data_IF_440076647367
#
_entry.id   IF_440076647367
#
_cell.length_a   1.000
_cell.length_b   1.000
_cell.length_c   1.000
_cell.angle_alpha   90.00
_cell.angle_beta   90.00
_cell.angle_gamma   90.00
#
_symmetry.space_group_name_H-M   'P 1'
#
loop_
_entity.id
_entity.type
_entity.pdbx_description
1 polymer ?
#
# COMPACT_ATOMS: atom_id res chain seq x y z
N UNK A 1 47.15 45.08 -4.31
CA UNK A 1 46.30 44.79 -5.62
C UNK A 1 45.83 43.75 -5.91
N UNK A 2 45.57 42.39 -4.76
CA UNK A 2 43.78 42.39 -5.05
C UNK A 2 43.70 40.86 -6.64
N UNK A 3 43.02 39.95 -5.75
CA UNK A 3 42.70 38.92 -4.76
C UNK A 3 42.40 37.75 -5.26
N UNK A 4 42.60 36.54 -4.96
CA UNK A 4 42.24 35.54 -4.84
C UNK A 4 40.94 35.16 -3.95
N UNK A 5 39.88 35.45 -3.57
CA UNK A 5 38.83 35.33 -2.96
C UNK A 5 37.75 33.90 -3.70
N UNK A 6 37.63 33.46 -3.25
CA UNK A 6 37.42 32.32 -1.89
C UNK A 6 37.07 31.44 -2.45
N UNK A 7 37.59 30.68 -1.23
CA UNK A 7 36.94 29.47 -1.06
C UNK A 7 35.99 28.79 0.73
N UNK A 8 35.45 28.10 1.33
CA UNK A 8 35.19 26.72 0.77
C UNK A 8 34.02 26.08 1.70
N UNK A 9 33.69 24.79 1.26
CA UNK A 9 32.62 24.22 1.78
C UNK A 9 31.63 24.08 1.80
N UNK A 10 30.92 23.04 1.92
CA UNK A 10 30.96 21.52 2.36
C UNK A 10 30.45 20.44 1.52
N UNK A 11 31.42 19.37 1.54
CA UNK A 11 30.77 18.03 1.84
C UNK A 11 32.13 17.19 2.63
N UNK A 12 31.91 16.84 4.24
CA UNK A 12 32.19 15.82 4.86
C UNK A 12 31.57 14.91 4.77
N UNK A 13 31.74 13.40 4.29
CA UNK A 13 31.32 12.23 4.35
C UNK A 13 32.57 11.66 4.58
N UNK A 14 33.10 11.61 5.81
CA UNK A 14 34.03 10.48 6.59
C UNK A 14 33.18 9.37 6.63
N UNK A 15 33.79 8.40 5.84
CA UNK A 15 33.82 6.44 5.82
C UNK A 15 32.43 6.75 4.95
N UNK A 16 32.17 6.85 3.97
CA UNK A 16 30.96 6.24 2.88
C UNK A 16 31.10 6.92 1.01
N UNK A 17 32.06 5.91 0.55
CA UNK A 17 32.09 6.07 -0.09
C UNK A 17 31.03 4.79 -1.24
N UNK A 18 29.76 5.30 -1.42
CA UNK A 18 28.91 4.44 -1.69
C UNK A 18 28.59 4.20 -2.78
N UNK A 19 29.29 5.12 -3.83
CA UNK A 19 29.49 4.97 -5.34
C UNK A 19 30.96 4.50 -6.21
N UNK A 20 31.42 3.39 -6.79
CA UNK A 20 32.11 3.18 -7.98
C UNK A 20 31.78 3.82 -9.16
N UNK A 21 32.84 4.38 -9.90
CA UNK A 21 32.54 5.25 -10.96
C UNK A 21 33.52 4.08 -12.01
N UNK A 22 32.52 3.76 -13.15
CA UNK A 22 32.91 2.80 -14.02
C UNK A 22 33.20 3.36 -15.62
N UNK A 23 35.08 3.28 -16.23
CA UNK A 23 35.55 3.95 -16.86
C UNK A 23 34.56 3.45 -18.41
N UNK A 24 34.26 2.85 -18.60
CA UNK A 24 33.31 2.26 -19.65
C UNK A 24 31.96 3.59 -19.93
N UNK A 25 31.47 3.96 -19.46
CA UNK A 25 30.27 5.05 -19.29
C UNK A 25 30.24 5.57 -17.95
N UNK A 26 30.51 7.27 -18.03
CA UNK A 26 30.20 7.91 -16.98
C UNK A 26 29.29 7.65 -15.76
N UNK A 27 29.66 6.89 -15.03
CA UNK A 27 28.06 6.30 -14.28
C UNK A 27 28.28 5.88 -12.67
N UNK A 28 28.00 6.04 -12.11
CA UNK A 28 28.22 5.75 -10.71
C UNK A 28 27.02 4.70 -10.26
N UNK A 29 28.16 3.52 -9.90
CA UNK A 29 27.19 2.02 -9.81
C UNK A 29 27.03 2.18 -8.21
N UNK A 30 26.33 1.23 -7.53
CA UNK A 30 26.02 1.36 -6.23
C UNK A 30 27.03 0.23 -5.87
N UNK A 31 27.84 0.52 -4.73
CA UNK A 31 28.86 -0.45 -3.77
C UNK A 31 27.84 -1.46 -3.19
N UNK A 32 28.45 -2.87 -2.90
CA UNK A 32 28.01 -3.75 -2.20
C UNK A 32 27.67 -3.15 -0.90
N UNK A 33 28.22 -1.90 -0.28
CA UNK A 33 27.31 -1.29 0.30
C UNK A 33 25.90 -0.97 0.62
N UNK A 34 25.52 -0.69 -0.24
CA UNK A 34 23.78 -0.31 -0.30
C UNK A 34 23.06 -1.82 -0.43
N UNK A 35 23.52 -2.66 -1.13
CA UNK A 35 22.94 -3.77 -0.60
C UNK A 35 22.96 -4.61 0.98
N UNK A 36 23.96 -4.43 1.51
CA UNK A 36 24.18 -4.26 2.74
C UNK A 36 22.97 -3.49 4.07
N UNK A 37 23.53 -2.45 3.60
CA UNK A 37 22.38 -1.02 4.19
C UNK A 37 21.02 -1.57 4.05
N UNK A 38 20.46 -2.08 2.65
CA UNK A 38 19.48 -3.04 2.28
C UNK A 38 19.12 -4.13 3.14
N UNK A 39 19.50 -4.94 3.47
CA UNK A 39 19.30 -6.06 4.33
C UNK A 39 19.21 -5.88 5.41
N UNK A 40 20.32 -4.76 6.07
CA UNK A 40 20.09 -4.67 7.71
C UNK A 40 19.04 -3.86 7.79
N UNK A 41 18.17 -3.06 6.73
CA UNK A 41 16.77 -2.08 6.96
C UNK A 41 15.84 -2.88 7.07
N UNK A 42 16.14 -4.23 6.23
CA UNK A 42 14.80 -4.91 6.03
C UNK A 42 14.97 -5.67 7.27
N UNK A 43 15.78 -6.60 7.67
CA UNK A 43 16.18 -7.21 8.72
C UNK A 43 15.59 -6.78 10.20
N UNK A 44 15.76 -4.80 10.61
CA UNK A 44 15.21 -4.53 11.84
C UNK A 44 14.08 -4.57 11.54
N UNK A 45 13.11 -4.06 10.55
CA UNK A 45 11.73 -4.33 10.59
C UNK A 45 10.87 -5.29 9.52
N UNK A 46 10.93 -6.39 9.85
CA UNK A 46 10.22 -8.01 8.43
C UNK A 46 8.83 -7.82 8.67
N UNK A 47 8.33 -7.70 7.46
CA UNK A 47 6.71 -7.65 7.27
C UNK A 47 6.66 -9.35 7.88
N UNK A 48 5.63 -9.13 9.05
CA UNK A 48 5.34 -10.62 9.90
C UNK A 48 5.00 -11.32 8.83
N UNK A 49 5.72 -12.78 9.20
CA UNK A 49 5.21 -13.91 8.22
C UNK A 49 3.64 -14.31 7.76
N UNK A 50 2.99 -14.51 9.06
CA UNK A 50 1.45 -14.37 8.26
C UNK A 50 0.70 -13.16 7.15
N UNK A 51 1.66 -11.83 6.86
CA UNK A 51 1.57 -11.33 6.17
C UNK A 51 1.20 -11.52 4.90
N UNK A 52 2.49 -12.50 4.38
CA UNK A 52 2.84 -13.20 3.05
C UNK A 52 1.98 -14.47 3.10
N UNK A 53 1.77 -14.99 3.63
CA UNK A 53 1.13 -15.79 3.99
C UNK A 53 -0.61 -15.49 3.62
N UNK A 54 -1.20 -14.59 3.98
CA UNK A 54 -2.36 -13.88 3.53
C UNK A 54 -2.21 -13.49 2.41
N UNK A 55 -1.21 -12.87 1.64
CA UNK A 55 -1.31 -12.57 0.54
C UNK A 55 -1.25 -13.54 -0.73
N UNK A 56 -0.58 -14.80 -0.41
CA UNK A 56 -0.42 -15.71 -0.86
C UNK A 56 -1.82 -17.31 -1.08
N UNK A 57 -2.20 -17.00 0.19
CA UNK A 57 -3.59 -17.70 -0.02
C UNK A 57 -4.76 -16.68 -0.64
N UNK A 58 -4.77 -15.57 -0.48
CA UNK A 58 -5.94 -14.38 -1.71
C UNK A 58 -5.25 -14.55 -2.90
N UNK A 59 -4.74 -14.89 -2.68
CA UNK A 59 -4.00 -14.50 -4.76
C UNK A 59 -4.51 -15.87 -4.92
N UNK A 60 -3.91 -17.07 -4.64
CA UNK A 60 -4.67 -18.44 -4.70
C UNK A 60 -6.09 -18.62 -4.77
N UNK A 61 -6.71 -17.90 -3.66
CA UNK A 61 -8.39 -18.09 -3.63
C UNK A 61 -9.12 -16.77 -4.96
N UNK A 62 -8.37 -16.12 -4.88
CA UNK A 62 -9.31 -14.69 -6.00
C UNK A 62 -8.85 -15.17 -7.59
N UNK A 63 -7.75 -15.60 -7.62
CA UNK A 63 -6.36 -15.32 -9.28
C UNK A 63 -6.16 -14.14 -9.62
N UNK A 64 -6.59 -13.17 -8.28
CA UNK A 64 -6.31 -11.79 -8.81
C UNK A 64 -5.09 -11.25 -8.28
N UNK A 65 -4.52 -10.42 -8.45
CA UNK A 65 -3.29 -9.78 -8.03
C UNK A 65 -3.51 -9.23 -6.50
N UNK A 66 -2.54 -9.64 -5.23
CA UNK A 66 -2.51 -9.31 -4.30
C UNK A 66 -1.93 -8.56 -3.48
N UNK A 67 -1.46 -7.69 -3.25
CA UNK A 67 -0.44 -6.50 -2.15
C UNK A 67 -0.95 -6.07 -0.55
N UNK A 68 0.28 -6.24 -0.15
CA UNK A 68 0.06 -5.40 1.38
C UNK A 68 1.04 -3.98 1.18
N UNK A 69 0.03 -2.82 1.41
CA UNK A 69 0.37 -1.57 1.03
C UNK A 69 0.94 -0.89 2.71
N UNK A 70 1.70 -0.04 2.59
CA UNK A 70 1.30 1.19 3.82
C UNK A 70 1.57 2.78 3.41
N UNK A 71 1.17 3.46 4.62
CA UNK A 71 1.27 4.77 4.51
C UNK A 71 2.43 5.24 4.11
N UNK A 72 3.21 6.24 3.22
CA UNK A 72 4.60 7.27 3.35
C UNK A 72 4.35 8.29 2.95
N UNK A 73 4.00 9.42 3.30
CA UNK A 73 3.95 10.59 3.12
C UNK A 73 2.48 10.71 2.57
N UNK A 74 2.12 11.12 1.40
CA UNK A 74 0.89 11.17 0.55
C UNK A 74 0.30 9.96 0.25
N UNK A 75 1.48 8.98 0.15
CA UNK A 75 1.09 7.74 -1.12
C UNK A 75 1.35 6.34 0.12
N UNK A 76 0.13 5.44 -0.43
CA UNK A 76 0.65 4.22 -0.66
C UNK A 76 1.46 3.14 -1.22
N UNK A 77 2.46 2.80 -0.56
CA UNK A 77 3.43 1.93 -0.90
C UNK A 77 3.23 0.34 -0.85
N UNK A 78 3.42 -0.11 -1.89
CA UNK A 78 3.29 -1.89 -2.04
C UNK A 78 4.73 -2.38 -1.34
N UNK A 79 4.16 -3.22 -0.25
CA UNK A 79 5.67 -3.98 0.21
C UNK A 79 5.49 -5.46 -0.02
N UNK A 80 4.88 -6.12 -0.61
CA UNK A 80 4.64 -7.28 -0.51
C UNK A 80 3.30 -7.09 -1.91
N UNK A 81 4.02 -8.19 -2.75
CA UNK A 81 2.57 -8.60 -3.84
C UNK A 81 3.02 -9.88 -4.01
N UNK A 82 1.63 -10.44 -4.50
CA UNK A 82 1.67 -11.71 -5.86
C UNK A 82 0.57 -11.39 -6.57
N UNK A 83 1.67 -11.15 -7.65
CA UNK A 83 0.77 -10.40 -8.86
C UNK A 83 0.28 -11.93 -9.53
N UNK A 84 -1.41 -11.55 -10.42
CA UNK A 84 -1.76 -12.84 -10.73
C UNK A 84 -1.37 -13.08 -12.42
N UNK A 85 -1.62 -14.67 -12.30
CA UNK A 85 -1.01 -15.21 -13.47
C UNK A 85 -1.79 -14.89 -14.67
N UNK A 86 -2.69 -14.84 -15.08
CA UNK A 86 -3.24 -13.94 -16.16
C UNK A 86 -2.70 -12.65 -16.72
N UNK A 87 -2.45 -13.50 -18.38
CA UNK A 87 -2.07 -12.77 -19.28
C UNK A 87 -2.41 -11.18 -18.86
N UNK A 88 -3.56 -10.67 -18.70
CA UNK A 88 -4.02 -9.34 -18.24
C UNK A 88 -4.31 -9.11 -16.94
N UNK A 89 -3.33 -8.44 -16.25
CA UNK A 89 -3.36 -8.22 -15.27
C UNK A 89 -3.54 -7.40 -14.33
N UNK A 90 -3.84 -6.66 -13.00
CA UNK A 90 -2.99 -5.30 -12.53
C UNK A 90 -1.64 -5.87 -12.29
N UNK A 91 -0.54 -5.03 -12.91
CA UNK A 91 0.90 -5.05 -11.84
C UNK A 91 1.13 -4.21 -11.13
N UNK A 92 1.33 -4.56 -10.06
CA UNK A 92 1.74 -3.76 -8.72
C UNK A 92 2.85 -4.35 -7.97
N UNK A 93 4.21 -4.01 -8.27
CA UNK A 93 5.31 -4.40 -7.78
C UNK A 93 5.87 -3.59 -6.64
N UNK A 94 6.66 -4.19 -5.83
CA UNK A 94 6.94 -3.62 -4.45
C UNK A 94 7.34 -2.10 -4.90
N UNK A 95 7.10 -1.44 -3.77
CA UNK A 95 7.93 0.07 -4.29
C UNK A 95 6.86 0.89 -4.84
N UNK A 96 6.03 0.30 -5.49
CA UNK A 96 5.15 1.13 -6.67
C UNK A 96 4.09 2.05 -5.33
N UNK A 97 3.54 3.33 -5.70
CA UNK A 97 2.76 4.28 -5.16
C UNK A 97 1.59 3.77 -5.94
N UNK A 98 0.35 3.40 -4.71
CA UNK A 98 -0.69 3.60 -4.60
C UNK A 98 -1.56 4.57 -4.31
N UNK A 99 -2.39 4.61 -5.18
CA UNK A 99 -3.82 5.79 -5.02
C UNK A 99 -5.30 5.60 -4.67
N UNK A 100 -5.52 4.36 -4.71
CA UNK A 100 -6.81 3.87 -4.63
C UNK A 100 -7.48 3.30 -3.50
N UNK A 101 -7.90 2.06 -3.45
CA UNK A 101 -8.74 1.87 -2.69
C UNK A 101 -7.78 1.38 -1.18
N UNK A 102 -6.36 0.50 -1.38
CA UNK A 102 -5.44 0.73 -0.30
C UNK A 102 -5.35 2.37 0.44
N UNK A 103 -5.30 3.44 -0.45
CA UNK A 103 -4.99 4.80 -0.10
C UNK A 103 -6.58 5.39 1.05
N UNK A 104 -7.58 5.20 0.63
CA UNK A 104 -8.93 5.13 1.18
C UNK A 104 -8.22 4.15 2.69
N UNK A 105 -8.19 2.95 2.39
CA UNK A 105 -7.91 1.83 3.76
C UNK A 105 -7.06 2.51 4.76
N UNK A 106 -5.94 3.02 4.43
CA UNK A 106 -4.95 3.60 5.31
C UNK A 106 -5.53 4.99 5.54
N UNK A 107 -6.21 5.80 5.15
CA UNK A 107 -6.21 7.04 5.35
C UNK A 107 -7.46 7.06 6.50
N UNK A 108 -8.55 5.77 6.34
CA UNK A 108 -9.49 5.77 7.35
C UNK A 108 -9.09 5.41 9.07
N UNK A 109 -7.79 5.16 8.89
CA UNK A 109 -7.52 4.48 10.25
C UNK A 109 -6.82 6.03 11.09
N UNK A 110 -6.58 6.98 10.00
CA UNK A 110 -5.74 8.37 11.10
C UNK A 110 -6.21 8.60 11.82
N UNK A 111 -5.82 9.48 12.57
CA UNK A 111 -6.74 10.61 13.47
C UNK A 111 -7.41 11.66 12.12
N UNK A 112 -8.97 12.00 12.49
CA UNK A 112 -9.23 13.25 11.32
C UNK A 112 -8.14 14.89 11.43
N UNK A 113 -7.42 14.75 12.57
CA UNK A 113 -6.51 15.64 12.17
C UNK A 113 -5.85 15.80 11.28
N UNK A 114 -4.86 14.58 11.15
CA UNK A 114 -3.81 13.66 10.78
C UNK A 114 -4.34 13.73 8.84
N UNK A 115 -5.79 13.25 9.08
CA UNK A 115 -6.11 13.08 7.80
C UNK A 115 -6.36 14.30 7.30
N UNK A 116 -6.45 15.44 7.36
CA UNK A 116 -7.46 16.66 7.34
C UNK A 116 -5.91 17.20 6.76
N UNK A 117 -5.03 17.00 7.42
CA UNK A 117 -3.40 18.12 7.27
C UNK A 117 -2.71 17.05 6.19
N UNK A 118 -2.95 16.11 5.50
CA UNK A 118 -3.04 15.01 4.64
C UNK A 118 -3.56 15.52 3.71
N UNK A 119 -4.65 15.77 3.48
CA UNK A 119 -6.03 15.84 2.27
C UNK A 119 -5.69 17.46 1.77
N UNK A 120 -5.00 18.30 2.96
CA UNK A 120 -5.02 19.84 2.31
C UNK A 120 -3.46 19.70 1.52
N UNK A 121 -3.12 18.83 1.20
CA UNK A 121 -1.75 18.84 0.56
C UNK A 121 -2.09 18.14 -0.87
N UNK A 122 -3.42 17.19 -0.53
CA UNK A 122 -3.84 16.45 -2.01
C UNK A 122 -4.10 17.09 -3.20
N UNK A 123 -3.02 17.01 -3.74
CA UNK A 123 -3.34 17.58 -5.44
C UNK A 123 -4.22 16.10 -6.52
N UNK A 124 -4.70 16.25 -7.33
CA UNK A 124 -5.67 16.30 -8.16
C UNK A 124 -5.10 15.79 -9.48
N UNK A 125 -4.33 16.16 -10.16
CA UNK A 125 -3.69 15.81 -11.64
C UNK A 125 -3.41 14.72 -12.50
N UNK A 126 -3.28 13.48 -11.67
CA UNK A 126 -3.37 11.91 -11.82
C UNK A 126 -4.42 11.24 -11.90
N UNK A 127 -5.70 11.55 -12.21
CA UNK A 127 -6.67 10.58 -11.70
C UNK A 127 -7.58 10.21 -13.28
N UNK A 128 -8.01 8.91 -12.65
CA UNK A 128 -8.79 8.13 -13.65
C UNK A 128 -10.37 8.57 -13.66
N UNK A 129 -11.31 8.34 -14.87
CA UNK A 129 -12.36 8.82 -15.03
C UNK A 129 -13.44 8.83 -13.92
N UNK A 130 -13.53 7.75 -12.57
CA UNK A 130 -14.42 7.80 -11.59
C UNK A 130 -13.27 8.49 -10.25
N UNK A 131 -12.60 9.09 -10.28
CA UNK A 131 -11.66 9.68 -9.10
C UNK A 131 -12.38 9.61 -8.37
N UNK A 132 -12.13 10.66 -7.45
CA UNK A 132 -12.80 11.86 -6.65
C UNK A 132 -12.21 12.98 -7.17
N UNK A 133 -12.50 14.25 -6.92
CA UNK A 133 -11.78 15.71 -7.64
C UNK A 133 -11.90 16.30 -6.47
N UNK A 134 -12.50 16.25 -5.47
CA UNK A 134 -11.93 17.52 -4.25
C UNK A 134 -11.84 16.40 -2.95
N UNK A 135 -11.83 17.41 -2.49
CA UNK A 135 -11.00 16.53 -0.56
C UNK A 135 -12.85 15.66 0.01
N UNK A 136 -13.48 17.09 -0.01
CA UNK A 136 -14.91 16.42 0.20
C UNK A 136 -15.37 15.11 -0.72
N UNK A 137 -15.12 14.94 -1.67
CA UNK A 137 -15.94 13.73 -1.98
C UNK A 137 -14.37 12.77 -1.92
N UNK A 138 -13.30 12.94 -1.29
CA UNK A 138 -12.53 11.90 -0.63
C UNK A 138 -12.95 11.07 0.48
N UNK A 139 -13.48 12.32 1.13
CA UNK A 139 -13.43 12.34 2.65
C UNK A 139 -15.36 11.28 2.47
N UNK A 140 -16.04 11.84 1.79
CA UNK A 140 -17.25 11.16 1.65
C UNK A 140 -16.94 9.67 1.01
N UNK A 141 -16.20 9.41 0.20
CA UNK A 141 -15.67 8.01 0.00
C UNK A 141 -15.13 7.06 1.31
N UNK A 142 -14.70 7.90 1.91
CA UNK A 142 -13.86 6.99 3.28
C UNK A 142 -14.95 6.78 4.08
N UNK A 143 -15.94 8.00 4.08
CA UNK A 143 -16.94 7.41 5.38
C UNK A 143 -17.68 6.43 4.75
N UNK A 144 -18.18 6.34 3.61
CA UNK A 144 -19.14 5.40 2.84
C UNK A 144 -17.97 4.10 2.92
N UNK A 145 -16.79 4.04 2.99
CA UNK A 145 -16.21 3.05 3.17
C UNK A 145 -15.74 2.31 4.51
N UNK A 146 -15.68 3.36 5.78
CA UNK A 146 -16.15 2.61 6.93
C UNK A 146 -17.49 2.12 7.54
N UNK A 147 -18.19 2.67 7.20
CA UNK A 147 -19.96 2.75 6.89
C UNK A 147 -19.87 1.00 6.65
N UNK A 148 -19.80 1.12 5.31
CA UNK A 148 -19.61 -0.61 4.76
C UNK A 148 -18.52 -1.01 5.13
N UNK A 149 -17.53 -1.32 5.83
CA UNK A 149 -16.45 -2.17 6.25
C UNK A 149 -15.24 -2.02 5.35
N UNK A 150 -15.50 -1.92 4.16
CA UNK A 150 -14.61 -2.24 2.69
C UNK A 150 -14.68 -1.02 1.91
N UNK A 151 -12.82 -0.67 1.45
CA UNK A 151 -12.99 0.33 0.54
C UNK A 151 -12.66 -0.55 -1.05
N UNK A 152 -12.96 0.60 -2.01
CA UNK A 152 -12.60 0.28 -3.04
C UNK A 152 -12.20 1.25 -4.34
N UNK A 153 -12.16 0.96 -4.88
CA UNK A 153 -11.65 1.64 -6.06
C UNK A 153 -11.70 1.23 -7.85
N UNK A 154 -12.38 1.78 -8.51
CA UNK A 154 -12.50 1.18 -9.96
C UNK A 154 -12.37 2.55 -10.82
N UNK A 155 -11.27 2.26 -11.83
CA UNK A 155 -10.86 3.47 -12.87
C UNK A 155 -10.83 4.83 -11.90
N UNK A 156 -9.85 4.89 -10.76
CA UNK A 156 -9.71 6.06 -10.21
C UNK A 156 -7.98 6.70 -10.27
N UNK A 157 -7.01 5.46 -10.87
CA UNK A 157 -5.81 5.85 -11.24
C UNK A 157 -5.85 5.77 -12.71
N UNK A 158 -5.73 4.17 -12.53
CA UNK A 158 -5.30 3.71 -14.39
C UNK A 158 -7.13 3.21 -14.68
N UNK A 159 -7.28 3.90 -16.01
CA UNK A 159 -8.11 3.38 -16.31
C UNK A 159 -8.31 1.70 -16.49
N UNK A 160 -9.58 1.41 -16.83
CA UNK A 160 -9.50 -0.63 -16.57
C UNK A 160 -9.31 -1.39 -15.09
N UNK A 161 -8.82 -0.31 -14.12
CA UNK A 161 -8.44 -1.00 -13.31
C UNK A 161 -8.90 -0.83 -12.12
N UNK A 162 -9.17 -1.63 -11.30
CA UNK A 162 -10.17 -1.48 -10.35
C UNK A 162 -9.60 -2.53 -9.01
N UNK A 163 -10.24 -2.81 -7.46
CA UNK A 163 -9.94 -3.20 -6.40
C UNK A 163 -10.42 -3.13 -5.18
N UNK A 164 -10.35 -3.88 -4.57
CA UNK A 164 -10.90 -4.19 -2.86
C UNK A 164 -9.42 -3.93 -1.74
N UNK A 165 -9.76 -3.00 -0.51
CA UNK A 165 -8.52 -2.78 0.18
C UNK A 165 -9.49 -3.03 1.67
N UNK A 166 -8.87 -3.78 2.87
CA UNK A 166 -9.42 -3.88 4.01
C UNK A 166 -7.87 -2.78 4.88
N UNK A 167 -8.42 -1.91 5.41
CA UNK A 167 -7.06 -1.69 6.59
C UNK A 167 -6.99 -2.94 7.55
N UNK A 168 -5.65 -3.25 8.06
CA UNK A 168 -4.95 -3.99 9.27
C UNK A 168 -4.14 -3.45 10.08
N UNK A 169 -4.14 -3.81 11.28
CA UNK A 169 -2.71 -3.22 12.26
C UNK A 169 -1.68 -4.44 12.63
N UNK A 170 -1.13 -4.22 12.36
CA UNK A 170 -0.28 -5.44 12.78
C UNK A 170 1.47 -5.14 13.48
N UNK A 171 1.78 -4.84 14.63
CA UNK A 171 3.33 -4.55 15.41
C UNK A 171 3.12 -2.88 15.57
N UNK A 172 1.93 -2.36 15.70
CA UNK A 172 1.41 -0.80 15.87
C UNK A 172 1.34 0.27 14.93
N UNK A 173 1.32 -0.92 13.35
CA UNK A 173 1.55 -0.52 12.12
C UNK A 173 0.31 -0.60 11.45
N UNK A 174 -0.24 0.40 10.68
CA UNK A 174 -1.55 0.25 10.04
C UNK A 174 -0.65 -0.14 8.53
N UNK A 175 -1.18 -1.15 8.08
CA UNK A 175 -1.31 -1.74 6.15
C UNK A 175 -2.57 -2.17 5.89
N UNK A 176 -2.50 -2.11 4.80
CA UNK A 176 -3.58 -2.17 4.28
C UNK A 176 -3.71 -3.41 2.76
N UNK A 177 -4.31 -4.46 3.01
CA UNK A 177 -4.34 -5.44 2.42
C UNK A 177 -5.21 -5.61 0.97
N UNK A 178 -4.81 -5.84 -0.11
CA UNK A 178 -5.87 -5.11 -1.27
C UNK A 178 -5.67 -6.45 -2.81
N UNK A 179 -6.73 -6.61 -3.19
CA UNK A 179 -6.97 -7.72 -4.14
C UNK A 179 -7.71 -6.62 -5.00
N UNK A 180 -6.75 -7.09 -6.25
CA UNK A 180 -7.05 -5.88 -7.42
C UNK A 180 -6.90 -6.94 -8.80
N UNK A 181 -7.80 -6.28 -10.22
CA UNK A 181 -7.60 -6.75 -11.16
C UNK A 181 -8.11 -5.65 -12.32
N UNK A 182 -8.28 -6.12 -13.65
CA UNK A 182 -8.77 -5.59 -14.71
C UNK A 182 -10.46 -5.65 -14.39
N UNK A 183 -10.82 -3.95 -14.32
CA UNK A 183 -12.55 -3.79 -13.82
C UNK A 183 -13.26 -5.17 -14.67
N UNK A 184 -13.20 -5.15 -15.53
CA UNK A 184 -14.28 -6.05 -15.92
C UNK A 184 -14.49 -7.56 -16.00
N UNK A 185 -13.65 -7.87 -14.86
CA UNK A 185 -12.92 -9.08 -14.36
C UNK A 185 -13.43 -8.94 -13.15
N UNK A 186 -13.21 -8.22 -12.19
CA UNK A 186 -13.22 -8.19 -11.15
C UNK A 186 -14.69 -7.28 -10.51
N UNK A 187 -14.98 -6.28 -10.84
CA UNK A 187 -15.86 -5.70 -10.56
C UNK A 187 -17.22 -6.10 -9.73
N UNK A 188 -17.50 -6.80 -10.37
CA UNK A 188 -19.11 -7.87 -10.22
C UNK A 188 -18.55 -8.84 -9.10
N UNK A 189 -17.25 -9.26 -8.54
CA UNK A 189 -16.67 -10.20 -7.28
C UNK A 189 -16.14 -9.24 -6.12
N UNK A 190 -16.49 -7.89 -6.27
CA UNK A 190 -15.72 -6.86 -4.65
C UNK A 190 -16.66 -7.22 -3.58
N UNK A 191 -17.73 -8.01 -3.31
CA UNK A 191 -18.01 -7.84 -2.49
C UNK A 191 -17.19 -9.41 -2.03
N UNK A 192 -17.39 -10.34 -2.95
CA UNK A 192 -16.54 -11.55 -2.62
C UNK A 192 -15.10 -11.40 -2.40
N UNK A 193 -14.38 -10.42 -2.73
CA UNK A 193 -12.99 -10.19 -2.17
C UNK A 193 -12.96 -9.53 -0.80
N UNK A 194 -13.54 -8.63 -0.37
CA UNK A 194 -14.00 -8.13 0.82
C UNK A 194 -13.97 -9.28 1.64
N UNK A 195 -15.18 -10.38 1.73
CA UNK A 195 -15.31 -11.44 2.40
C UNK A 195 -14.56 -12.44 2.53
N UNK A 196 -13.58 -12.36 1.60
CA UNK A 196 -12.26 -13.37 1.52
C UNK A 196 -11.15 -13.06 2.09
N UNK A 197 -10.67 -11.45 2.24
CA UNK A 197 -9.64 -10.62 3.01
C UNK A 197 -10.17 -10.80 4.63
N UNK A 198 -11.61 -10.42 4.88
CA UNK A 198 -12.03 -10.96 6.11
C UNK A 198 -11.67 -11.73 6.53
N UNK A 199 -11.93 -13.27 5.81
CA UNK A 199 -11.89 -15.07 6.47
C UNK A 199 -10.33 -15.10 6.85
N UNK A 200 -9.45 -14.26 5.59
CA UNK A 200 -8.02 -14.77 5.83
C UNK A 200 -7.57 -13.70 7.47
N UNK A 201 -7.87 -12.55 7.36
CA UNK A 201 -7.84 -11.83 8.44
C UNK A 201 -7.91 -12.42 9.85
N UNK A 202 -9.53 -12.82 9.88
CA UNK A 202 -10.01 -13.78 10.67
C UNK A 202 -9.07 -14.83 11.25
N UNK A 203 -8.61 -16.05 10.44
CA UNK A 203 -7.88 -16.61 10.25
C UNK A 203 -6.58 -16.87 10.90
N UNK A 204 -6.02 -16.06 10.72
CA UNK A 204 -4.82 -15.25 10.89
C UNK A 204 -4.86 -14.71 12.29
N UNK A 205 -5.92 -14.23 13.15
CA UNK A 205 -6.09 -13.41 14.13
C UNK A 205 -6.22 -15.03 15.09
N UNK A 206 -7.27 -15.77 14.96
CA UNK A 206 -6.98 -16.93 15.84
C UNK A 206 -6.03 -17.83 15.69
N UNK A 207 -4.99 -18.47 14.97
CA UNK A 207 -3.93 -19.06 14.44
C UNK A 207 -2.79 -18.45 16.01
N UNK A 208 -2.22 -17.19 15.13
CA UNK A 208 -1.39 -16.32 16.67
C UNK A 208 -2.04 -15.62 17.34
N UNK A 209 -1.53 -15.57 18.49
CA UNK A 209 -1.91 -14.70 19.94
C UNK A 209 -1.04 -12.88 19.29
N UNK A 210 -1.30 -13.31 18.07
CA UNK A 210 -0.91 -11.71 17.00
C UNK A 210 -1.45 -10.55 17.78
N UNK A 211 -1.12 -9.44 18.23
CA UNK A 211 -1.92 -8.59 18.72
C UNK A 211 -2.19 -7.55 17.24
N UNK A 212 -3.87 -8.62 16.41
CA UNK A 212 -4.02 -7.39 15.28
C UNK A 212 -5.18 -6.97 15.88
N UNK A 213 -5.05 -5.75 15.90
CA UNK A 213 -6.24 -4.74 16.12
C UNK A 213 -6.88 -4.63 15.26
N UNK A 214 -8.13 -4.68 15.44
CA UNK A 214 -9.25 -4.31 14.70
C UNK A 214 -9.42 -3.15 14.28
N UNK A 215 -9.37 -2.95 13.16
CA UNK A 215 -9.49 -1.06 12.60
C UNK A 215 -10.68 -0.67 13.17
N UNK A 216 -10.70 0.66 12.88
CA UNK A 216 -11.90 1.15 13.60
C UNK A 216 -13.54 0.71 12.39
N UNK A 217 -12.88 0.17 11.56
CA UNK A 217 -13.97 0.15 10.21
C UNK A 217 -14.91 -1.77 10.00
N UNK A 218 -14.61 -2.33 11.58
CA UNK A 218 -14.92 -3.28 11.79
C UNK A 218 -16.74 -3.80 12.00
N UNK A 219 -17.79 -3.22 11.26
CA UNK A 219 -18.94 -3.69 11.49
C UNK A 219 -19.39 -5.31 11.32
N UNK A 220 -18.46 -5.62 10.34
CA UNK A 220 -18.73 -6.82 9.17
C UNK A 220 -18.89 -8.30 9.72
N UNK A 221 -18.16 -8.33 10.99
CA UNK A 221 -18.01 -9.74 11.31
C UNK A 221 -19.43 -10.58 11.75
N UNK A 222 -20.38 -9.51 12.09
CA UNK A 222 -21.65 -10.15 12.51
C UNK A 222 -22.75 -10.57 11.24
N UNK A 223 -22.73 -9.54 10.15
CA UNK A 223 -23.04 -9.86 9.04
C UNK A 223 -22.59 -10.63 7.90
N UNK A 224 -21.42 -10.81 7.94
CA UNK A 224 -20.96 -11.87 6.55
C UNK A 224 -21.30 -13.57 8.05
N UNK A 225 -21.20 -13.49 9.30
CA UNK A 225 -21.81 -14.81 9.62
C UNK A 225 -23.43 -15.29 9.80
N UNK A 226 -23.75 -14.23 9.11
CA UNK A 226 -25.18 -14.98 8.76
C UNK A 226 -25.14 -16.11 7.62
N UNK A 227 -25.32 -17.01 7.02
CA UNK A 227 -25.69 -18.02 6.10
C UNK A 227 -27.21 -17.59 5.65
N UNK A 228 -26.76 -17.25 4.30
CA UNK A 228 -27.82 -16.84 3.20
C UNK A 228 -28.68 -17.46 3.46
N UNK A 229 -30.18 -16.69 4.14
CA UNK A 229 -31.29 -17.58 4.15
C UNK A 229 -32.16 -17.81 2.93
#
# INVERSE_FOLDING_TARGET
MAAIERVPHSYHFSEGRLSLRTAVRQGFYPTPKWHQLATSILEAEPLPGWMSRAVKLLAANTGETVWISAASGQYAIVLDVMESEAPVRYAAPAGKRVLTASGQALLSQFSLKDRDILLRKATFDERGPRAARTVEEVVQQIDAGLERGWFWSASCHTPDLGGVAIPMIANERVDALTVAGPLYRVEVLFESFAAAIYDVLVREHDCEQNKVSWPRAFPLLEAFQRPAT
#
